data_IF_968181534640
#
_entry.id   IF_968181534640
#
_cell.length_a   1.000
_cell.length_b   1.000
_cell.length_c   1.000
_cell.angle_alpha   90.00
_cell.angle_beta   90.00
_cell.angle_gamma   90.00
#
_symmetry.space_group_name_H-M   'P 1'
#
loop_
_entity.id
_entity.type
_entity.pdbx_description
1 polymer ?
#
# COMPACT_ATOMS: atom_id res chain seq x y z
N UNK A 1 73.39 9.95 20.84
CA UNK A 1 73.63 9.68 19.53
C UNK A 1 72.43 9.33 19.01
N UNK A 2 71.81 10.37 17.92
CA UNK A 2 70.26 9.73 17.52
C UNK A 2 70.64 9.50 16.04
N UNK A 3 69.87 8.45 15.68
CA UNK A 3 69.24 9.22 14.30
C UNK A 3 67.96 9.12 14.04
N UNK A 4 67.01 9.66 13.10
CA UNK A 4 66.09 9.53 13.16
C UNK A 4 64.83 8.58 11.62
N UNK A 5 63.45 8.96 11.90
CA UNK A 5 62.76 8.71 10.95
C UNK A 5 62.34 7.15 10.78
N UNK A 6 61.17 6.63 10.67
CA UNK A 6 59.95 6.74 9.04
C UNK A 6 58.62 6.44 9.63
N UNK A 7 57.41 7.17 9.10
CA UNK A 7 56.04 6.55 9.26
C UNK A 7 56.33 5.54 8.28
N UNK A 8 55.13 4.35 8.13
CA UNK A 8 54.92 4.05 7.22
C UNK A 8 53.11 3.72 8.32
N UNK A 9 51.85 3.57 7.61
CA UNK A 9 50.92 3.26 7.86
C UNK A 9 50.26 2.17 7.03
N UNK A 10 49.98 1.24 7.46
CA UNK A 10 49.25 -0.12 6.62
C UNK A 10 48.03 -0.37 7.63
N UNK A 11 47.46 -0.70 7.14
CA UNK A 11 46.13 -0.77 7.58
C UNK A 11 46.04 -2.29 7.77
N UNK A 12 45.30 -3.12 8.56
CA UNK A 12 44.65 -3.97 8.69
C UNK A 12 43.28 -4.42 9.89
N UNK A 13 42.21 -5.27 9.13
CA UNK A 13 41.07 -4.95 9.68
C UNK A 13 40.71 -5.56 11.27
N UNK A 14 39.76 -5.47 12.15
CA UNK A 14 39.02 -6.82 12.94
C UNK A 14 38.03 -6.10 13.68
N UNK A 15 36.97 -6.10 13.46
CA UNK A 15 35.38 -6.87 13.99
C UNK A 15 35.19 -5.97 15.23
N UNK A 16 33.60 -5.39 15.44
CA UNK A 16 32.93 -5.59 16.41
C UNK A 16 31.75 -4.80 16.03
N UNK A 17 30.92 -5.01 14.82
CA UNK A 17 29.58 -4.31 14.98
C UNK A 17 28.54 -5.39 15.84
N UNK A 18 28.31 -4.56 17.28
CA UNK A 18 26.99 -5.38 18.40
C UNK A 18 25.98 -3.63 18.12
N UNK A 19 25.31 -3.72 17.33
CA UNK A 19 23.95 -3.57 17.75
C UNK A 19 22.91 -4.13 18.15
N UNK A 20 22.91 -4.30 19.52
CA UNK A 20 21.43 -4.24 20.73
C UNK A 20 20.55 -3.90 19.75
N UNK A 21 19.95 -4.65 19.55
CA UNK A 21 17.76 -4.68 19.26
C UNK A 21 17.79 -5.16 20.71
N UNK A 22 17.87 -5.04 21.59
CA UNK A 22 16.38 -4.87 22.49
C UNK A 22 14.99 -4.84 22.01
N UNK A 23 13.92 -5.89 22.26
CA UNK A 23 12.63 -5.45 21.54
C UNK A 23 11.88 -4.25 22.92
N UNK A 24 10.74 -4.72 22.61
CA UNK A 24 9.35 -3.62 23.76
C UNK A 24 9.40 -2.75 23.74
N UNK A 25 8.02 -1.87 23.61
CA UNK A 25 6.81 -2.54 23.08
C UNK A 25 5.71 -1.82 23.03
N UNK A 26 4.59 -2.21 22.70
CA UNK A 26 3.09 -1.37 22.47
C UNK A 26 3.34 0.13 22.68
N UNK A 27 2.29 1.09 21.78
CA UNK A 27 1.73 2.21 22.29
C UNK A 27 2.56 3.32 21.24
N UNK A 28 1.78 4.02 20.59
CA UNK A 28 2.38 5.11 19.98
C UNK A 28 3.26 4.80 18.23
N UNK A 29 2.40 5.02 17.08
CA UNK A 29 2.51 4.74 15.84
C UNK A 29 3.16 6.19 15.18
N UNK A 30 3.85 6.95 15.86
CA UNK A 30 4.36 8.32 15.74
C UNK A 30 6.25 9.07 16.31
N UNK A 31 6.77 7.80 15.82
CA UNK A 31 8.12 8.32 15.53
C UNK A 31 8.91 7.76 14.41
N UNK A 32 9.67 8.92 13.70
CA UNK A 32 10.64 8.39 12.86
C UNK A 32 10.21 8.70 11.28
N UNK A 33 10.05 10.06 10.98
CA UNK A 33 10.47 10.78 9.70
C UNK A 33 11.84 11.10 10.21
N UNK A 34 12.86 11.19 9.31
CA UNK A 34 14.14 12.09 9.26
C UNK A 34 15.28 11.31 9.53
N UNK A 35 16.24 10.67 8.46
CA UNK A 35 17.63 10.04 8.29
C UNK A 35 17.52 9.22 7.85
N UNK A 36 18.37 8.62 6.49
CA UNK A 36 18.62 7.78 5.80
C UNK A 36 17.95 7.38 5.08
N UNK A 37 17.06 8.00 4.11
CA UNK A 37 16.36 6.90 3.30
C UNK A 37 16.30 5.76 2.25
N UNK A 38 17.96 4.99 2.37
CA UNK A 38 17.90 3.55 1.81
C UNK A 38 19.07 3.00 2.31
N UNK A 39 18.79 2.88 3.39
CA UNK A 39 19.28 1.98 4.47
C UNK A 39 18.46 1.10 5.13
N UNK A 40 16.76 1.49 5.45
CA UNK A 40 15.98 0.77 6.04
C UNK A 40 14.74 0.40 5.68
N UNK A 41 14.95 0.23 4.30
CA UNK A 41 13.99 -0.58 2.95
C UNK A 41 14.40 -2.40 3.39
N UNK A 42 15.82 -2.34 4.10
CA UNK A 42 16.09 -3.95 3.95
C UNK A 42 15.44 -4.36 5.56
N UNK A 43 15.95 -3.09 6.44
CA UNK A 43 15.82 -3.27 8.02
C UNK A 43 14.16 -4.31 8.41
N UNK A 44 13.12 -3.54 8.06
CA UNK A 44 11.87 -4.06 8.33
C UNK A 44 11.77 -5.44 7.54
N UNK A 45 12.18 -5.20 6.47
CA UNK A 45 12.01 -6.44 5.63
C UNK A 45 12.32 -7.94 5.63
N UNK A 46 14.06 -7.88 6.35
CA UNK A 46 14.34 -8.63 7.15
C UNK A 46 13.65 -9.71 8.22
N UNK A 47 13.62 -8.41 9.46
CA UNK A 47 12.81 -9.03 10.14
C UNK A 47 11.44 -9.89 10.46
N UNK A 48 10.80 -9.86 8.77
CA UNK A 48 9.47 -10.33 9.06
C UNK A 48 9.35 -11.62 7.74
N UNK A 49 10.47 -11.79 7.27
CA UNK A 49 10.37 -12.47 5.95
C UNK A 49 11.81 -12.94 5.18
N UNK A 50 12.78 -12.85 6.35
CA UNK A 50 14.70 -13.34 6.07
C UNK A 50 14.92 -12.89 4.66
N UNK A 51 15.73 -13.35 3.64
CA UNK A 51 16.18 -13.15 2.14
C UNK A 51 15.30 -12.28 1.06
N UNK A 52 13.65 -13.21 1.08
CA UNK A 52 12.89 -12.79 0.47
C UNK A 52 12.30 -11.65 0.79
N UNK A 53 12.28 -11.03 1.83
CA UNK A 53 11.53 -9.86 2.48
C UNK A 53 12.30 -8.16 1.45
N UNK A 54 13.52 -8.63 1.22
CA UNK A 54 14.33 -7.61 0.59
C UNK A 54 13.54 -7.32 -1.25
N UNK A 55 13.11 -8.19 -1.42
CA UNK A 55 12.24 -8.11 -3.01
C UNK A 55 11.21 -7.19 -2.75
N UNK A 56 10.23 -7.38 -1.15
CA UNK A 56 9.27 -6.76 -1.20
C UNK A 56 9.24 -5.43 -0.23
N UNK A 57 10.12 -5.75 0.23
CA UNK A 57 11.04 -4.33 0.92
C UNK A 57 11.13 -3.17 0.13
N UNK A 58 11.85 -3.11 -0.95
CA UNK A 58 12.14 -2.14 -1.64
C UNK A 58 10.96 -0.90 -2.73
N UNK A 59 9.93 -1.67 -2.55
CA UNK A 59 8.31 -0.89 -3.17
C UNK A 59 8.01 0.60 -2.34
N UNK A 60 9.04 0.73 -0.76
CA UNK A 60 8.51 1.73 0.21
C UNK A 60 9.47 2.97 0.29
N UNK A 61 9.73 3.21 -0.97
CA UNK A 61 10.70 4.39 -1.61
C UNK A 61 9.61 5.52 -1.76
N UNK A 62 8.74 6.30 -0.43
CA UNK A 62 8.31 7.34 -0.34
C UNK A 62 8.97 8.66 -1.90
N UNK A 63 8.31 8.36 -2.95
CA UNK A 63 8.59 9.57 -3.43
C UNK A 63 8.07 11.10 -3.24
N UNK A 64 8.86 11.58 -2.50
CA UNK A 64 9.16 13.18 -2.26
C UNK A 64 8.20 13.89 -1.48
N UNK A 65 7.13 12.97 -0.80
CA UNK A 65 5.97 13.53 0.37
C UNK A 65 4.80 12.79 -0.23
N UNK A 66 4.56 11.92 -1.01
CA UNK A 66 3.01 11.31 -1.31
C UNK A 66 3.31 10.16 -0.22
N UNK A 67 3.64 9.97 0.77
CA UNK A 67 3.83 9.55 2.04
C UNK A 67 2.48 8.55 2.27
N UNK A 68 2.48 7.37 2.71
CA UNK A 68 1.42 6.00 2.74
C UNK A 68 -0.12 6.93 2.77
N UNK A 69 -0.96 5.98 2.54
CA UNK A 69 -2.40 5.98 2.94
C UNK A 69 -2.66 6.53 4.42
N UNK A 70 -2.90 7.16 4.47
CA UNK A 70 -3.56 8.05 6.16
C UNK A 70 -4.56 7.18 6.66
N UNK A 71 -5.51 7.02 5.93
CA UNK A 71 -6.62 6.37 6.51
C UNK A 71 -7.16 5.36 5.83
N UNK A 72 -7.13 4.07 5.92
CA UNK A 72 -7.90 3.02 5.68
C UNK A 72 -9.21 2.40 6.27
N UNK A 73 -10.30 2.10 5.21
CA UNK A 73 -11.56 1.87 5.80
C UNK A 73 -12.25 1.22 5.05
N UNK A 74 -12.98 0.05 5.00
CA UNK A 74 -13.84 -0.56 4.22
C UNK A 74 -15.07 -1.59 4.95
N UNK A 75 -16.21 -1.00 4.12
CA UNK A 75 -17.16 -0.96 4.79
C UNK A 75 -18.26 -1.55 3.89
N UNK A 76 -18.89 -3.05 4.05
CA UNK A 76 -19.79 -3.70 3.76
C UNK A 76 -20.88 -2.73 3.16
N UNK A 77 -21.49 -2.43 2.14
CA UNK A 77 -22.68 -1.37 1.78
C UNK A 77 -23.55 -2.36 1.12
N UNK A 78 -23.23 -3.13 0.31
CA UNK A 78 -24.81 -4.32 0.23
C UNK A 78 -24.14 -5.47 0.51
N UNK A 79 -25.64 -6.60 0.50
CA UNK A 79 -25.74 -7.85 0.93
C UNK A 79 -25.54 -8.39 -0.39
N UNK A 80 -24.62 -9.55 0.25
CA UNK A 80 -24.78 -10.63 -0.99
C UNK A 80 -25.48 -10.89 -2.68
N UNK A 81 -27.13 -10.99 -1.93
CA UNK A 81 -28.00 -10.77 -2.41
C UNK A 81 -28.20 -9.89 -3.33
N UNK A 82 -27.89 -8.37 -2.73
CA UNK A 82 -28.22 -6.96 -3.22
C UNK A 82 -27.25 -7.16 -4.07
N UNK A 83 -25.98 -7.39 -4.11
CA UNK A 83 -24.92 -6.79 -4.84
C UNK A 83 -25.07 -8.27 -5.94
N UNK A 84 -25.33 -9.40 -6.11
CA UNK A 84 -25.22 -10.46 -7.07
C UNK A 84 -26.95 -9.83 -8.49
N UNK A 85 -28.02 -8.96 -7.66
CA UNK A 85 -29.00 -8.58 -8.51
C UNK A 85 -28.46 -7.26 -9.37
N UNK A 86 -27.56 -6.69 -9.08
CA UNK A 86 -26.91 -5.46 -9.87
C UNK A 86 -26.27 -6.18 -11.04
N UNK A 87 -25.61 -7.85 -10.78
CA UNK A 87 -25.07 -7.61 -11.85
C UNK A 87 -26.04 -8.93 -12.82
N UNK A 88 -27.29 -9.05 -12.36
CA UNK A 88 -28.21 -10.26 -12.78
C UNK A 88 -27.67 -11.60 -12.59
N UNK A 89 -26.85 -12.22 -11.68
CA UNK A 89 -26.11 -13.49 -11.26
C UNK A 89 -27.61 -14.63 -10.53
N UNK A 90 -27.89 -15.06 -11.58
CA UNK A 90 -28.98 -16.18 -12.05
C UNK A 90 -28.50 -17.59 -11.21
N UNK A 91 -27.23 -17.76 -11.88
CA UNK A 91 -26.35 -19.24 -11.44
C UNK A 91 -25.49 -18.58 -10.49
N UNK A 92 -25.07 -19.71 -9.75
CA UNK A 92 -23.78 -19.59 -8.37
C UNK A 92 -22.59 -19.56 -9.19
N UNK A 93 -22.15 -19.01 -8.73
CA UNK A 93 -20.59 -19.15 -8.92
C UNK A 93 -19.77 -19.99 -8.12
N UNK A 94 -18.75 -20.57 -8.58
CA UNK A 94 -18.00 -22.33 -8.35
C UNK A 94 -17.00 -21.53 -7.68
N UNK A 95 -16.50 -20.36 -8.04
CA UNK A 95 -14.92 -19.69 -7.36
C UNK A 95 -15.50 -18.26 -6.84
N UNK A 96 -14.41 -17.89 -6.12
CA UNK A 96 -14.62 -16.44 -5.67
C UNK A 96 -14.57 -15.51 -6.53
N UNK A 97 -15.14 -14.55 -7.24
CA UNK A 97 -15.52 -13.69 -8.00
C UNK A 97 -14.86 -12.50 -7.51
N UNK A 98 -14.18 -11.68 -7.70
CA UNK A 98 -13.98 -9.91 -7.27
C UNK A 98 -14.08 -9.35 -8.64
N UNK A 99 -15.23 -7.89 -8.75
CA UNK A 99 -15.12 -7.61 -9.50
C UNK A 99 -15.40 -5.89 -8.98
N UNK A 100 -14.75 -5.08 -9.63
CA UNK A 100 -14.29 -3.38 -9.27
C UNK A 100 -15.55 -3.05 -9.83
N UNK A 101 -17.04 -2.04 -9.40
CA UNK A 101 -17.53 -1.43 -10.17
C UNK A 101 -17.31 0.19 -10.37
N UNK A 102 -16.49 1.05 -9.78
CA UNK A 102 -16.19 2.17 -9.73
C UNK A 102 -15.27 2.48 -8.97
N UNK A 103 -13.81 3.19 -9.13
CA UNK A 103 -13.04 3.68 -8.08
C UNK A 103 -13.52 5.14 -8.38
N UNK A 104 -13.38 6.30 -7.27
CA UNK A 104 -14.00 7.62 -6.85
C UNK A 104 -12.76 8.19 -6.82
N UNK A 105 -12.54 9.65 -7.13
CA UNK A 105 -11.62 10.65 -6.47
C UNK A 105 -12.75 12.21 -5.81
N UNK A 106 -12.66 12.14 -4.24
CA UNK A 106 -13.52 13.32 -3.89
C UNK A 106 -12.14 14.02 -3.00
N UNK A 107 -13.00 15.39 -3.38
CA UNK A 107 -12.71 15.92 -4.62
C UNK A 107 -12.12 15.74 -5.90
N UNK A 108 -12.69 16.08 -6.99
CA UNK A 108 -11.73 15.48 -8.10
C UNK A 108 -10.47 16.07 -8.60
N UNK A 109 -10.62 17.96 -7.86
CA UNK A 109 -10.05 18.65 -8.22
C UNK A 109 -9.33 19.12 -6.71
N UNK A 110 -7.95 18.77 -6.40
CA UNK A 110 -7.43 19.41 -5.31
C UNK A 110 -6.16 20.58 -5.37
N UNK A 111 -5.67 21.10 -4.15
CA UNK A 111 -4.63 21.79 -3.93
C UNK A 111 -3.62 21.36 -3.37
N UNK A 112 -2.07 21.24 -3.69
CA UNK A 112 -1.45 20.91 -2.61
C UNK A 112 -1.67 21.04 -1.36
N UNK A 113 -0.85 20.59 -0.67
CA UNK A 113 -1.27 20.31 1.13
C UNK A 113 -2.92 20.06 1.52
N UNK A 114 -3.82 19.42 0.44
CA UNK A 114 -4.98 18.95 0.99
C UNK A 114 -5.20 17.78 0.55
N UNK A 115 -6.28 17.30 0.73
CA UNK A 115 -6.75 15.79 0.87
C UNK A 115 -7.35 15.25 0.01
N UNK A 116 -7.25 14.09 -0.95
CA UNK A 116 -8.75 13.49 -1.35
C UNK A 116 -8.50 12.18 -0.91
N UNK A 117 -10.30 11.69 -1.41
CA UNK A 117 -10.66 10.50 -0.74
C UNK A 117 -10.63 9.78 -2.13
N UNK A 118 -10.22 8.59 -1.65
CA UNK A 118 -10.19 7.62 -2.95
C UNK A 118 -11.71 6.28 -2.48
N UNK A 119 -12.54 6.08 -2.77
CA UNK A 119 -13.29 5.21 -2.48
C UNK A 119 -13.39 3.66 -3.99
N UNK A 120 -13.28 3.16 -3.49
CA UNK A 120 -13.29 1.89 -4.71
C UNK A 120 -14.21 1.10 -4.14
N UNK A 121 -15.62 1.37 -4.95
CA UNK A 121 -16.81 0.30 -4.75
C UNK A 121 -16.30 -1.38 -5.64
N UNK A 122 -16.53 -2.34 -4.66
CA UNK A 122 -16.24 -3.68 -5.37
C UNK A 122 -16.91 -4.19 -4.65
N UNK A 123 -17.37 -5.69 -5.44
CA UNK A 123 -18.09 -6.37 -5.48
C UNK A 123 -17.39 -8.12 -5.26
N UNK A 124 -17.64 -9.20 -3.90
CA UNK A 124 -17.24 -10.30 -3.65
C UNK A 124 -18.53 -11.20 -3.91
N UNK A 125 -18.18 -12.01 -4.81
CA UNK A 125 -19.18 -13.32 -4.71
C UNK A 125 -18.41 -14.68 -4.34
N UNK A 126 -19.46 -15.38 -3.44
CA UNK A 126 -18.47 -16.49 -3.27
C UNK A 126 -19.35 -17.73 -3.67
N UNK A 127 -18.77 -18.98 -3.78
CA UNK A 127 -19.55 -20.23 -3.62
C UNK A 127 -20.37 -20.14 -2.77
N UNK A 128 -21.85 -20.63 -3.01
CA UNK A 128 -23.04 -21.10 -1.91
C UNK A 128 -22.43 -22.34 -0.92
N UNK A 129 -22.43 -22.02 0.45
CA UNK A 129 -22.34 -22.17 1.59
C UNK A 129 -20.68 -21.86 2.20
N UNK A 130 -20.41 -20.97 1.50
CA UNK A 130 -18.42 -20.25 1.64
C UNK A 130 -18.65 -18.75 2.16
N UNK A 131 -20.16 -18.39 1.59
CA UNK A 131 -20.15 -16.48 1.93
C UNK A 131 -20.22 -16.34 3.11
N UNK A 132 -20.61 -17.29 4.30
CA UNK A 132 -20.68 -16.96 5.87
C UNK A 132 -19.38 -16.73 6.66
N UNK A 133 -18.45 -17.52 6.17
CA UNK A 133 -16.83 -17.73 5.95
C UNK A 133 -16.28 -16.45 5.81
N UNK A 134 -16.45 -15.96 4.74
CA UNK A 134 -15.64 -15.11 4.43
C UNK A 134 -14.13 -15.56 3.04
N UNK A 135 -14.08 -14.65 2.49
CA UNK A 135 -12.76 -14.94 2.25
C UNK A 135 -11.35 -14.26 2.09
N UNK A 136 -10.44 -14.13 1.59
CA UNK A 136 -8.85 -13.37 1.84
C UNK A 136 -9.03 -12.44 0.82
N UNK A 137 -8.93 -10.95 0.98
CA UNK A 137 -9.22 -10.18 -0.25
C UNK A 137 -8.22 -9.29 -0.30
N UNK A 138 -6.77 -9.48 -1.30
CA UNK A 138 -6.23 -8.69 -1.23
C UNK A 138 -6.28 -7.60 -1.86
N UNK A 139 -5.86 -6.12 -1.53
CA UNK A 139 -6.46 -4.80 -1.93
C UNK A 139 -4.58 -4.31 -1.93
N UNK A 140 -4.69 -3.11 -2.92
CA UNK A 140 -3.27 -2.19 -3.34
C UNK A 140 -3.97 -1.50 -4.33
N UNK A 141 -2.97 -0.21 -4.49
CA UNK A 141 -3.01 1.17 -4.92
C UNK A 141 -1.58 1.40 -5.84
N UNK A 142 -1.24 1.76 -6.57
CA UNK A 142 -0.21 2.42 -7.35
C UNK A 142 -1.09 4.35 -7.66
N UNK A 143 -0.06 4.79 -7.12
CA UNK A 143 -0.56 6.34 -7.68
C UNK A 143 0.82 6.67 -8.64
N UNK A 144 0.00 7.21 -9.82
CA UNK A 144 0.63 7.62 -11.44
C UNK A 144 0.55 9.18 -11.26
N UNK A 145 1.48 9.65 -12.25
CA UNK A 145 1.31 10.78 -12.88
C UNK A 145 1.98 11.21 -14.06
N UNK A 146 1.39 11.27 -15.46
CA UNK A 146 1.73 10.77 -16.36
C UNK A 146 2.11 9.46 -16.63
N UNK A 147 1.54 8.39 -15.88
CA UNK A 147 1.79 7.44 -16.43
C UNK A 147 3.07 6.85 -15.73
N UNK A 148 3.37 7.50 -14.93
CA UNK A 148 4.96 7.15 -14.05
C UNK A 148 4.06 6.88 -13.26
N UNK A 149 4.37 5.31 -12.26
CA UNK A 149 4.12 5.07 -10.58
C UNK A 149 4.83 6.25 -9.95
N UNK A 150 4.32 6.88 -9.15
CA UNK A 150 4.92 7.61 -8.15
C UNK A 150 5.28 6.86 -7.03
N UNK A 151 4.26 6.34 -6.38
CA UNK A 151 3.94 5.20 -5.30
C UNK A 151 3.29 4.17 -5.31
N UNK A 152 3.32 3.38 -4.36
CA UNK A 152 2.23 2.19 -4.47
C UNK A 152 2.24 1.76 -2.91
N UNK A 153 1.18 0.92 -2.69
CA UNK A 153 0.97 0.29 -2.01
C UNK A 153 1.40 -1.16 -1.78
N UNK A 154 1.95 -2.34 -1.05
CA UNK A 154 2.13 -3.48 -0.59
C UNK A 154 0.64 -3.80 -0.58
N UNK A 155 0.31 -5.06 -1.09
CA UNK A 155 -0.95 -5.69 -0.90
C UNK A 155 -1.04 -5.72 0.68
N UNK A 156 -2.40 -5.62 1.08
CA UNK A 156 -2.93 -5.66 2.34
C UNK A 156 -4.02 -6.91 2.46
N UNK A 157 -4.25 -7.73 3.33
CA UNK A 157 -5.30 -9.20 3.36
C UNK A 157 -6.14 -8.65 3.91
N UNK A 158 -7.08 -9.24 4.09
CA UNK A 158 -8.25 -8.27 5.00
C UNK A 158 -10.30 -9.51 3.97
N UNK A 159 -9.85 -10.49 5.60
CA UNK A 159 -10.88 -11.04 5.32
C UNK A 159 -12.32 -10.36 5.37
N UNK A 160 -13.30 -10.92 3.87
CA UNK A 160 -14.53 -10.20 3.48
C UNK A 160 -15.81 -11.44 3.45
N UNK A 161 -16.62 -10.80 3.92
CA UNK A 161 -17.75 -11.46 3.09
C UNK A 161 -18.76 -11.09 2.35
N UNK A 162 -18.79 -11.72 1.20
CA UNK A 162 -19.39 -12.00 0.25
C UNK A 162 -20.64 -10.62 0.01
N UNK A 163 -20.67 -10.10 -1.01
CA UNK A 163 -21.41 -8.57 -1.05
C UNK A 163 -20.85 -7.98 -1.48
N UNK A 164 -21.59 -6.73 -1.83
CA UNK A 164 -20.48 -5.26 -2.45
C UNK A 164 -20.16 -4.53 -0.92
N UNK A 165 -18.68 -4.11 -1.39
CA UNK A 165 -17.60 -3.16 -0.65
C UNK A 165 -17.18 -1.99 -0.91
N UNK A 166 -17.32 -1.05 0.08
CA UNK A 166 -16.64 0.85 -0.20
C UNK A 166 -15.21 0.34 0.45
N UNK A 167 -14.09 0.49 -0.19
CA UNK A 167 -12.77 0.48 0.43
C UNK A 167 -12.19 1.88 -0.16
N UNK A 168 -12.21 2.36 1.30
CA UNK A 168 -11.87 4.01 1.32
C UNK A 168 -10.36 4.55 1.85
N UNK A 169 -9.71 5.23 0.75
CA UNK A 169 -8.28 6.04 1.20
C UNK A 169 -7.99 6.91 1.18
N UNK A 170 -7.85 7.45 2.53
CA UNK A 170 -7.13 9.22 2.16
C UNK A 170 -6.05 9.23 2.31
N UNK A 171 -6.07 9.94 0.68
CA UNK A 171 -4.05 10.35 0.44
C UNK A 171 -4.10 12.38 0.59
N UNK A 172 -2.99 12.25 1.71
CA UNK A 172 -2.66 13.27 1.70
C UNK A 172 -1.67 14.02 0.09
N UNK A 173 -2.52 15.54 -0.05
CA UNK A 173 -1.88 15.85 -1.24
C UNK A 173 -0.28 16.87 -0.79
N UNK A 174 1.36 16.24 -0.94
CA UNK A 174 2.35 16.91 -0.85
C UNK A 174 2.60 18.56 -1.16
N UNK A 175 3.19 19.40 -0.31
CA UNK A 175 2.77 20.80 -0.56
C UNK A 175 3.48 20.97 -1.69
N UNK A 176 4.87 20.57 -2.27
CA UNK A 176 5.45 20.22 -3.53
C UNK A 176 5.16 19.50 -4.59
N UNK A 177 3.25 18.99 -4.31
CA UNK A 177 2.57 18.18 -5.34
C UNK A 177 2.95 19.21 -7.11
N UNK A 178 3.10 18.49 -7.54
CA UNK A 178 3.57 19.47 -9.27
C UNK A 178 1.74 18.99 -9.58
N UNK A 179 1.30 20.25 -10.15
CA UNK A 179 0.07 20.47 -11.06
C UNK A 179 -0.31 19.20 -12.46
N UNK A 180 -1.48 19.23 -11.97
CA UNK A 180 -1.58 18.08 -13.53
C UNK A 180 -2.56 16.77 -12.85
N UNK A 181 -2.72 16.04 -13.67
CA UNK A 181 -3.59 14.78 -13.55
C UNK A 181 -3.05 13.78 -12.59
N UNK A 182 -3.38 13.05 -11.64
CA UNK A 182 -3.07 12.19 -10.70
C UNK A 182 -4.42 10.84 -11.02
N UNK A 183 -3.34 9.65 -11.02
CA UNK A 183 -4.33 8.51 -10.97
C UNK A 183 -4.19 7.19 -9.89
N UNK A 184 -5.02 6.56 -9.29
CA UNK A 184 -5.01 5.81 -8.79
C UNK A 184 -5.81 4.86 -9.13
N UNK A 185 -4.61 3.82 -9.63
CA UNK A 185 -4.92 2.65 -9.95
C UNK A 185 -4.81 1.24 -8.88
N UNK A 186 -6.59 1.11 -8.49
CA UNK A 186 -6.41 -0.23 -7.30
C UNK A 186 -6.92 -1.28 -7.35
N UNK A 187 -5.90 -2.32 -7.24
CA UNK A 187 -5.95 -3.96 -6.99
C UNK A 187 -7.12 -4.64 -6.31
N UNK A 188 -8.18 -5.38 -6.57
CA UNK A 188 -8.63 -5.88 -5.32
C UNK A 188 -8.55 -7.61 -5.78
N UNK A 189 -8.58 -8.38 -5.03
CA UNK A 189 -7.91 -9.97 -5.12
C UNK A 189 -7.80 -11.13 -4.24
N UNK A 190 -9.16 -11.56 -4.57
CA UNK A 190 -9.86 -13.04 -3.72
C UNK A 190 -9.79 -14.33 -4.28
N UNK A 191 -8.63 -14.83 -3.87
CA UNK A 191 -7.63 -16.47 -4.46
C UNK A 191 -6.93 -15.97 -5.82
N UNK A 192 -7.49 -16.59 -7.24
CA UNK A 192 -7.48 -16.44 -8.24
C UNK A 192 -7.99 -15.14 -9.32
N UNK A 193 -8.77 -14.63 -8.35
CA UNK A 193 -10.27 -13.68 -9.30
C UNK A 193 -9.72 -12.38 -8.88
N UNK A 194 -9.19 -11.37 -9.50
CA UNK A 194 -8.78 -10.14 -9.64
C UNK A 194 -9.35 -8.73 -10.42
N UNK A 195 -9.26 -7.69 -9.79
CA UNK A 195 -9.87 -6.67 -10.83
C UNK A 195 -9.42 -5.46 -10.36
N UNK A 196 -9.19 -4.33 -11.51
CA UNK A 196 -8.16 -3.26 -11.42
C UNK A 196 -9.19 -2.17 -11.83
N UNK A 197 -9.06 -0.92 -11.08
CA UNK A 197 -9.52 0.39 -12.04
C UNK A 197 -8.91 1.16 -11.04
N UNK A 198 -9.68 2.52 -11.66
CA UNK A 198 -8.66 4.07 -11.68
C UNK A 198 -9.78 5.00 -11.43
N UNK A 199 -8.98 5.70 -10.20
CA UNK A 199 -9.84 6.89 -9.74
C UNK A 199 -8.83 8.11 -10.30
N UNK A 200 -9.68 9.39 -10.88
CA UNK A 200 -8.45 10.51 -11.26
C UNK A 200 -8.62 11.69 -10.47
N UNK A 201 -7.93 12.19 -10.39
CA UNK A 201 -7.85 13.75 -9.47
C UNK A 201 -6.64 14.72 -9.89
N UNK A 202 -7.01 15.72 -10.24
CA UNK A 202 -6.42 17.43 -10.39
C UNK A 202 -5.86 17.69 -9.41
N UNK A 203 -4.29 17.95 -9.11
CA UNK A 203 -4.02 18.83 -8.16
C UNK A 203 -3.85 20.56 -9.22
N UNK A 204 -4.41 21.20 -9.04
CA UNK A 204 -4.37 22.50 -9.34
C UNK A 204 -2.62 23.26 -8.75
N UNK A 205 -2.90 24.38 -9.77
CA UNK A 205 -1.70 25.32 -9.20
C UNK A 205 -1.76 25.90 -8.01
#
# INVERSE_FOLDING_TARGET
MSPTATSKVTALALCCGVLSGCATGEGNQQLLGAGIGTALGCGLGYAVGGDKGCAVGGALGAAAGWGVVAQYQATQVRSAAQDQAIYGVTEPVIANKVQIRKGTATPSTVRPGSKVQIDTDYSLLMPPGTAAQGADVQESFALKKDGKVLTNSAPKTFRRASGGWVATNKLPIPQDAEPGTYVVETKVQAGSSYDTDEAVFIVGS
#
